data_IF_927261194295
#
_entry.id   IF_927261194295
#
_cell.length_a   1.000
_cell.length_b   1.000
_cell.length_c   1.000
_cell.angle_alpha   90.00
_cell.angle_beta   90.00
_cell.angle_gamma   90.00
#
_symmetry.space_group_name_H-M   'P 1'
#
loop_
_entity.id
_entity.type
_entity.pdbx_description
1 polymer ?
#
# COMPACT_ATOMS: atom_id res chain seq x y z
N UNK A 1 -14.62 13.85 46.39
CA UNK A 1 -15.32 13.61 45.39
C UNK A 1 -14.76 12.37 44.25
N UNK A 2 -14.88 11.35 43.88
CA UNK A 2 -13.98 10.72 43.10
C UNK A 2 -14.93 10.69 41.97
N UNK A 3 -14.11 11.64 40.54
CA UNK A 3 -14.77 11.63 39.08
C UNK A 3 -14.84 10.27 38.66
N UNK A 4 -16.20 10.21 38.52
CA UNK A 4 -16.65 9.00 37.77
C UNK A 4 -16.22 8.78 36.29
N UNK A 5 -15.11 7.97 36.22
CA UNK A 5 -14.79 7.83 35.04
C UNK A 5 -15.60 7.24 33.82
N UNK A 6 -15.63 7.80 32.71
CA UNK A 6 -16.93 7.28 31.76
C UNK A 6 -16.23 6.11 31.43
N UNK A 7 -17.39 5.05 31.56
CA UNK A 7 -16.73 4.31 30.61
C UNK A 7 -16.59 4.65 28.72
N UNK A 8 -16.45 5.11 27.99
CA UNK A 8 -16.30 5.03 27.19
C UNK A 8 -14.60 6.13 27.07
N UNK A 9 -14.22 6.47 27.81
CA UNK A 9 -12.85 7.35 28.75
C UNK A 9 -12.11 6.05 28.71
N UNK A 10 -12.93 4.70 29.69
CA UNK A 10 -11.53 4.17 29.89
C UNK A 10 -11.56 2.99 28.96
N UNK A 11 -12.48 3.39 27.76
CA UNK A 11 -12.52 2.61 26.33
C UNK A 11 -11.31 2.89 25.54
N UNK A 12 -11.48 4.07 25.50
CA UNK A 12 -10.65 5.44 24.69
C UNK A 12 -9.15 4.56 25.38
N UNK A 13 -8.73 4.53 26.91
CA UNK A 13 -7.41 4.29 28.02
C UNK A 13 -7.39 2.66 26.82
N UNK A 14 -8.15 2.25 27.14
CA UNK A 14 -7.51 0.46 26.69
C UNK A 14 -7.07 0.45 25.03
N UNK A 15 -7.73 1.18 24.21
CA UNK A 15 -7.36 1.62 22.73
C UNK A 15 -6.02 1.94 22.42
N UNK A 16 -5.65 3.10 23.31
CA UNK A 16 -4.43 3.87 23.59
C UNK A 16 -3.42 2.30 23.78
N UNK A 17 -3.52 1.59 24.23
CA UNK A 17 -2.78 0.87 25.39
C UNK A 17 -2.39 -0.21 24.39
N UNK A 18 -3.55 -0.78 23.82
CA UNK A 18 -3.02 -1.54 22.84
C UNK A 18 -2.54 -0.80 21.25
N UNK A 19 -2.44 0.52 21.25
CA UNK A 19 -1.61 1.25 20.66
C UNK A 19 -2.37 1.06 19.11
N UNK A 20 -3.48 0.99 19.19
CA UNK A 20 -4.62 1.54 17.91
C UNK A 20 -4.94 3.19 17.69
N UNK A 21 -4.87 3.70 18.95
CA UNK A 21 -5.38 5.30 19.05
C UNK A 21 -3.83 5.98 19.15
N UNK A 22 -3.04 6.85 18.39
CA UNK A 22 -2.20 7.76 18.94
C UNK A 22 -2.40 8.71 20.02
N UNK A 23 -1.61 8.73 20.62
CA UNK A 23 -1.64 9.32 22.25
C UNK A 23 -1.53 10.51 21.84
N UNK A 24 -1.57 11.59 21.14
CA UNK A 24 -2.45 12.63 20.23
C UNK A 24 -3.11 13.03 19.40
N UNK A 25 -4.18 11.65 19.56
CA UNK A 25 -5.89 11.54 19.06
C UNK A 25 -6.29 12.82 19.55
N UNK A 26 -7.18 13.47 19.25
CA UNK A 26 -8.36 14.26 19.50
C UNK A 26 -9.24 13.90 20.67
N UNK A 27 -9.58 12.51 20.87
CA UNK A 27 -10.08 11.49 21.82
C UNK A 27 -9.60 11.27 23.05
N UNK A 28 -8.38 11.56 22.57
CA UNK A 28 -7.51 11.13 24.16
C UNK A 28 -7.45 12.35 24.88
N UNK A 29 -7.74 13.67 24.72
CA UNK A 29 -7.84 14.66 24.92
C UNK A 29 -8.99 14.86 26.09
N UNK A 30 -8.47 15.66 27.21
CA UNK A 30 -10.10 16.09 28.46
C UNK A 30 -11.50 16.85 27.50
N UNK A 31 -11.07 17.38 26.42
CA UNK A 31 -12.38 18.35 25.98
C UNK A 31 -13.46 17.66 25.38
N UNK A 32 -12.48 16.11 25.31
CA UNK A 32 -13.22 15.11 23.42
C UNK A 32 -14.76 14.90 24.30
N UNK A 33 -15.23 14.80 23.24
CA UNK A 33 -17.04 14.46 23.49
C UNK A 33 -16.94 12.63 23.28
N UNK A 34 -18.52 11.96 23.33
CA UNK A 34 -18.39 11.12 23.07
C UNK A 34 -18.93 10.49 21.34
N UNK A 35 -19.36 11.52 20.81
CA UNK A 35 -19.57 11.77 19.65
C UNK A 35 -18.46 11.62 18.45
N UNK A 36 -17.35 12.57 19.24
CA UNK A 36 -16.33 11.89 18.10
C UNK A 36 -15.82 10.85 18.45
N UNK A 37 -15.77 10.42 19.76
CA UNK A 37 -15.40 8.81 19.66
C UNK A 37 -16.36 7.59 19.11
N UNK A 38 -16.99 8.13 18.83
CA UNK A 38 -18.13 7.30 18.53
C UNK A 38 -18.47 6.84 16.47
N UNK A 39 -18.09 8.44 16.29
CA UNK A 39 -17.68 8.55 14.55
C UNK A 39 -16.20 8.06 14.24
N UNK A 40 -15.63 7.75 15.17
CA UNK A 40 -13.71 7.41 14.70
C UNK A 40 -14.65 5.56 14.32
N UNK A 41 -14.98 5.34 15.38
CA UNK A 41 -15.41 3.46 15.27
C UNK A 41 -16.55 3.50 14.19
N UNK A 42 -16.95 4.37 13.90
CA UNK A 42 -17.99 3.89 12.66
C UNK A 42 -17.69 3.36 11.99
N UNK A 43 -16.62 3.41 10.98
CA UNK A 43 -16.38 2.36 9.95
C UNK A 43 -16.05 0.84 9.72
N UNK A 44 -15.50 0.85 11.36
CA UNK A 44 -15.00 -0.44 12.10
C UNK A 44 -13.96 -0.81 11.56
N UNK A 45 -12.55 0.24 10.78
CA UNK A 45 -11.61 -0.33 10.69
C UNK A 45 -10.59 -0.33 11.68
N UNK A 46 -11.02 0.76 13.12
CA UNK A 46 -10.31 0.17 14.26
C UNK A 46 -10.39 -0.25 15.08
N UNK A 47 -12.08 -1.13 14.67
CA UNK A 47 -12.47 -1.95 15.45
C UNK A 47 -11.50 -3.82 15.19
N UNK A 48 -11.36 -3.62 13.70
CA UNK A 48 -10.47 -4.65 12.84
C UNK A 48 -9.48 -4.67 13.29
N UNK A 49 -9.01 -3.49 13.48
CA UNK A 49 -7.39 -3.39 13.67
C UNK A 49 -6.93 -4.08 15.29
N UNK A 50 -8.21 -3.18 16.15
CA UNK A 50 -7.72 -3.78 17.45
C UNK A 50 -8.03 -5.53 17.76
N UNK A 51 -9.10 -6.04 16.66
CA UNK A 51 -8.33 -7.60 16.77
C UNK A 51 -7.39 -8.40 16.33
N UNK A 52 -6.96 -7.84 15.03
CA UNK A 52 -5.65 -8.46 14.95
C UNK A 52 -4.53 -8.06 15.71
N UNK A 53 -4.48 -6.83 16.39
CA UNK A 53 -3.58 -6.69 17.99
C UNK A 53 -3.67 -7.04 18.60
N UNK A 54 -4.63 -7.18 19.44
CA UNK A 54 -4.85 -8.97 20.29
C UNK A 54 -4.70 -10.52 19.89
N UNK A 55 -4.85 -10.73 18.94
CA UNK A 55 -4.87 -11.80 18.12
C UNK A 55 -4.11 -11.62 16.33
N UNK A 56 -2.88 -12.11 16.16
CA UNK A 56 -2.42 -11.70 14.98
C UNK A 56 -2.92 -12.73 14.22
N UNK A 57 -3.24 -11.72 12.99
CA UNK A 57 -3.86 -12.52 11.65
C UNK A 57 -5.50 -13.25 12.51
N UNK A 58 -6.13 -12.44 13.27
CA UNK A 58 -7.73 -13.00 13.25
C UNK A 58 -8.55 -12.41 12.12
N UNK A 59 -8.17 -11.12 11.42
CA UNK A 59 -9.17 -10.89 10.49
C UNK A 59 -8.21 -10.59 8.64
N UNK A 60 -7.88 -11.39 8.02
CA UNK A 60 -7.36 -11.04 6.88
C UNK A 60 -7.72 -9.32 6.34
N UNK A 61 -6.22 -8.75 6.02
CA UNK A 61 -6.25 -7.79 5.65
C UNK A 61 -6.82 -7.49 4.39
N UNK A 62 -7.58 -8.04 3.40
CA UNK A 62 -8.32 -8.69 2.49
C UNK A 62 -9.63 -8.62 2.94
N UNK A 63 -9.99 -8.60 3.78
CA UNK A 63 -11.76 -8.80 4.04
C UNK A 63 -11.56 -7.30 4.23
N UNK A 64 -10.78 -6.90 5.46
CA UNK A 64 -10.60 -5.64 5.83
C UNK A 64 -10.84 -4.14 4.79
N UNK A 65 -11.79 -3.47 4.61
CA UNK A 65 -11.45 -2.07 3.76
C UNK A 65 -11.22 -1.03 4.68
N UNK A 66 -10.10 -1.05 4.11
CA UNK A 66 -9.52 0.13 5.10
C UNK A 66 -9.48 1.86 4.68
N UNK A 67 -10.46 1.67 3.44
CA UNK A 67 -10.89 3.39 3.05
C UNK A 67 -12.60 3.35 3.02
N UNK A 68 -13.30 2.72 3.92
CA UNK A 68 -14.86 2.91 3.54
C UNK A 68 -15.35 3.63 2.86
N UNK A 69 -14.64 5.45 3.34
CA UNK A 69 -15.33 6.26 2.86
C UNK A 69 -17.08 7.15 3.40
N UNK A 70 -16.91 6.31 4.70
CA UNK A 70 -18.34 5.86 4.97
C UNK A 70 -19.63 5.52 4.40
N UNK A 71 -18.61 4.92 3.07
CA UNK A 71 -20.18 4.02 2.54
C UNK A 71 -20.73 3.21 3.18
N UNK A 72 -22.06 2.91 3.64
CA UNK A 72 -22.92 2.04 4.48
C UNK A 72 -22.62 0.75 4.31
N UNK A 73 -22.30 0.03 3.03
CA UNK A 73 -22.14 -1.33 2.83
C UNK A 73 -20.18 -1.48 3.12
N UNK A 74 -19.52 -0.60 3.00
CA UNK A 74 -18.17 -1.13 3.47
C UNK A 74 -18.07 -0.84 4.61
N UNK A 75 -18.53 0.07 5.42
CA UNK A 75 -18.68 0.19 6.54
C UNK A 75 -19.47 -1.18 7.82
N UNK A 76 -20.32 -1.38 7.24
CA UNK A 76 -21.07 -2.59 7.48
C UNK A 76 -20.36 -3.79 7.46
N UNK A 77 -19.50 -3.95 6.22
CA UNK A 77 -18.60 -5.06 6.05
C UNK A 77 -17.77 -4.78 7.42
N UNK A 78 -17.02 -4.24 7.37
CA UNK A 78 -15.73 -4.15 8.47
C UNK A 78 -16.51 -4.56 9.71
N UNK A 79 -17.62 -4.07 10.20
CA UNK A 79 -18.09 -4.35 11.39
C UNK A 79 -18.77 -5.88 11.63
N UNK A 80 -19.20 -6.66 10.51
CA UNK A 80 -19.65 -7.50 10.67
C UNK A 80 -18.20 -8.47 10.31
N UNK A 81 -17.15 -8.33 9.88
CA UNK A 81 -15.76 -8.78 10.04
C UNK A 81 -15.14 -9.26 11.59
N UNK A 82 -15.32 -7.64 12.38
CA UNK A 82 -14.72 -7.38 13.66
C UNK A 82 -16.08 -8.58 14.36
N UNK A 83 -17.23 -8.35 14.38
CA UNK A 83 -18.06 -9.12 15.22
C UNK A 83 -17.76 -10.73 15.08
N UNK A 84 -17.65 -10.98 13.54
CA UNK A 84 -17.30 -13.00 13.49
C UNK A 84 -16.03 -12.81 14.34
N UNK A 85 -15.40 -12.28 13.88
CA UNK A 85 -13.91 -12.11 14.96
C UNK A 85 -14.21 -12.37 16.34
N UNK A 86 -14.82 -11.39 17.31
CA UNK A 86 -15.49 -11.78 18.15
C UNK A 86 -15.84 -13.09 18.62
N UNK A 87 -16.83 -13.15 17.75
CA UNK A 87 -17.58 -14.50 18.35
C UNK A 87 -16.78 -15.83 18.01
N UNK A 88 -15.67 -15.91 16.87
CA UNK A 88 -15.00 -17.16 16.54
C UNK A 88 -13.55 -17.53 17.02
N UNK A 89 -13.18 -16.38 17.13
CA UNK A 89 -11.50 -16.37 17.58
C UNK A 89 -11.44 -15.48 19.38
N UNK A 90 -12.76 -14.81 19.94
CA UNK A 90 -12.51 -14.50 20.95
C UNK A 90 -13.80 -15.46 21.89
N UNK A 91 -14.23 -16.22 21.07
CA UNK A 91 -14.83 -16.84 21.50
C UNK A 91 -16.85 -16.21 22.59
N UNK A 92 -16.89 -14.85 22.36
CA UNK A 92 -18.14 -14.06 22.52
C UNK A 92 -19.22 -14.65 22.69
N UNK A 93 -20.32 -14.66 23.32
CA UNK A 93 -21.66 -14.77 23.18
C UNK A 93 -21.94 -14.26 22.23
N UNK A 94 -23.30 -14.25 21.14
CA UNK A 94 -24.00 -13.82 20.67
C UNK A 94 -24.77 -13.09 21.12
N UNK A 95 -25.44 -12.73 22.45
CA UNK A 95 -26.24 -11.70 23.24
C UNK A 95 -25.21 -10.73 23.78
N UNK A 96 -24.03 -11.26 23.76
CA UNK A 96 -22.62 -9.95 24.44
C UNK A 96 -22.07 -9.15 23.74
N UNK A 97 -22.65 -9.38 21.83
CA UNK A 97 -22.32 -8.30 20.46
C UNK A 97 -23.49 -8.19 20.17
N UNK A 98 -22.90 -6.21 19.80
CA UNK A 98 -24.12 -5.19 19.00
C UNK A 98 -24.42 -5.75 17.75
N UNK A 99 -25.56 -5.25 17.36
CA UNK A 99 -25.84 -5.23 15.62
C UNK A 99 -25.42 -4.53 15.08
N UNK A 100 -25.17 -4.60 13.62
CA UNK A 100 -23.76 -3.49 12.71
C UNK A 100 -24.59 -2.13 12.92
N UNK A 101 -25.90 -1.84 12.43
CA UNK A 101 -26.66 -0.80 12.91
C UNK A 101 -26.59 -0.01 14.20
N UNK A 102 -26.56 -0.52 15.60
CA UNK A 102 -25.78 -0.17 16.47
C UNK A 102 -24.77 0.90 16.71
N UNK A 103 -23.80 0.30 15.86
CA UNK A 103 -22.54 1.52 15.16
C UNK A 103 -22.48 2.18 14.35
N UNK A 104 -23.26 1.47 12.98
CA UNK A 104 -22.86 2.24 11.82
C UNK A 104 -23.60 3.81 11.97
N UNK A 105 -25.32 3.74 13.09
CA UNK A 105 -25.90 4.73 12.85
C UNK A 105 -26.24 5.19 13.86
N UNK A 106 -25.18 4.90 14.96
CA UNK A 106 -24.79 5.62 15.73
C UNK A 106 -26.80 5.06 17.03
N UNK A 107 -27.16 4.28 16.97
CA UNK A 107 -28.55 3.99 17.15
C UNK A 107 -28.31 3.66 18.89
N UNK A 108 -27.70 2.66 18.90
CA UNK A 108 -27.15 2.10 20.62
C UNK A 108 -25.69 2.33 21.13
N UNK A 109 -25.09 3.30 20.63
CA UNK A 109 -23.24 3.37 21.26
C UNK A 109 -22.89 2.48 22.55
N UNK A 110 -23.81 2.38 23.35
CA UNK A 110 -23.42 1.91 24.94
C UNK A 110 -23.39 0.09 24.93
N UNK A 111 -24.37 -0.57 23.55
CA UNK A 111 -23.85 -1.99 23.30
C UNK A 111 -22.64 -2.05 22.56
N UNK A 112 -21.90 -0.90 21.92
CA UNK A 112 -20.73 -1.48 21.34
C UNK A 112 -19.78 -1.23 22.34
N UNK A 113 -20.04 -0.56 23.05
CA UNK A 113 -18.89 -0.46 24.69
C UNK A 113 -19.14 -1.42 25.38
N UNK A 114 -20.39 -2.10 25.53
CA UNK A 114 -20.00 -3.27 26.39
C UNK A 114 -19.54 -4.47 25.59
N UNK A 115 -20.05 -4.65 24.69
CA UNK A 115 -18.79 -5.65 23.89
C UNK A 115 -17.51 -5.51 23.76
N UNK A 116 -16.76 -4.08 23.87
CA UNK A 116 -15.62 -4.05 23.92
C UNK A 116 -15.33 -4.05 25.65
N UNK A 117 -15.67 -3.81 25.84
CA UNK A 117 -15.60 -4.28 27.49
C UNK A 117 -15.29 -5.91 27.84
N UNK A 118 -16.42 -6.51 27.22
CA UNK A 118 -16.43 -8.04 27.32
C UNK A 118 -15.09 -8.50 26.24
N UNK A 119 -15.05 -8.26 25.40
CA UNK A 119 -13.62 -8.21 24.69
C UNK A 119 -12.01 -8.28 25.01
N UNK A 120 -12.58 -6.80 26.03
CA UNK A 120 -11.43 -6.73 26.83
C UNK A 120 -10.88 -7.58 27.88
N UNK A 121 -11.78 -7.91 28.46
CA UNK A 121 -12.14 -9.07 29.09
C UNK A 121 -11.80 -10.65 29.00
N UNK A 122 -11.56 -11.01 27.72
CA UNK A 122 -11.52 -12.34 27.14
C UNK A 122 -10.51 -12.59 27.30
N UNK A 123 -10.23 -14.25 27.46
CA UNK A 123 -8.92 -14.72 27.77
C UNK A 123 -7.76 -14.73 26.76
N UNK A 124 -8.48 -14.55 25.40
CA UNK A 124 -7.59 -14.29 24.37
C UNK A 124 -6.88 -12.91 24.79
N UNK A 125 -7.88 -11.65 24.92
CA UNK A 125 -7.11 -10.70 24.92
C UNK A 125 -6.35 -10.45 26.64
N UNK A 126 -6.74 -11.31 27.64
CA UNK A 126 -5.71 -11.03 28.90
C UNK A 126 -4.16 -11.48 28.21
N UNK A 127 -4.49 -12.95 27.15
CA UNK A 127 -2.59 -13.03 26.57
C UNK A 127 -1.65 -11.73 26.58
N UNK A 128 -2.61 -10.40 25.68
CA UNK A 128 -1.99 -9.42 25.59
C UNK A 128 -1.14 -8.92 26.58
N UNK A 129 -1.76 -9.22 27.92
CA UNK A 129 -0.78 -8.37 29.24
C UNK A 129 -1.23 -7.30 29.66
N UNK A 130 -2.47 -6.63 28.03
CA UNK A 130 -3.07 -5.21 28.72
C UNK A 130 -4.54 -5.42 29.62
N UNK A 131 -4.41 -4.37 30.43
CA UNK A 131 -5.57 -4.44 31.52
C UNK A 131 -6.71 -3.64 30.87
N UNK A 132 -8.09 -4.94 30.83
CA UNK A 132 -8.86 -4.70 30.10
C UNK A 132 -9.54 -3.52 31.17
N UNK A 133 -11.24 -2.80 30.87
CA UNK A 133 -12.00 -2.09 30.88
C UNK A 133 -13.72 -2.94 31.55
N UNK A 134 -14.22 -2.51 32.49
CA UNK A 134 -14.04 -1.39 33.36
C UNK A 134 -13.10 -1.88 34.38
N UNK A 135 -12.39 -1.02 34.99
CA UNK A 135 -11.09 -0.95 36.35
C UNK A 135 -11.73 -1.40 37.84
N UNK A 136 -13.37 -0.91 37.71
CA UNK A 136 -14.10 -1.11 38.48
C UNK A 136 -15.39 -1.84 38.23
N UNK A 137 -15.82 -3.17 38.99
CA UNK A 137 -17.49 -3.20 38.52
C UNK A 137 -17.75 -3.15 39.82
N UNK A 138 -18.68 -2.80 40.03
CA UNK A 138 -20.06 -2.39 40.90
C UNK A 138 -20.61 -3.11 41.33
N UNK A 139 -20.53 -4.39 42.51
CA UNK A 139 -21.77 -5.14 42.74
C UNK A 139 -23.23 -4.93 42.67
N UNK A 140 -23.74 -3.63 42.97
CA UNK A 140 -24.66 -3.32 42.72
C UNK A 140 -25.05 -2.48 41.62
N UNK A 141 -25.75 -2.95 40.19
CA UNK A 141 -26.62 -2.77 39.17
C UNK A 141 -25.76 -3.12 37.91
N UNK A 142 -25.81 -4.53 38.20
CA UNK A 142 -25.14 -5.54 36.51
C UNK A 142 -26.24 -5.32 35.73
N UNK A 143 -27.11 -4.74 35.46
CA UNK A 143 -27.95 -4.53 34.16
C UNK A 143 -28.30 -2.66 33.89
N UNK A 144 -28.81 -2.02 35.21
CA UNK A 144 -28.88 -0.89 34.95
C UNK A 144 -28.05 -0.19 34.58
N UNK A 145 -26.66 -0.12 35.35
CA UNK A 145 -25.90 1.32 34.83
C UNK A 145 -25.16 1.19 33.73
N UNK A 146 -25.58 0.22 32.47
CA UNK A 146 -25.37 -0.08 30.91
C UNK A 146 -26.29 0.50 30.08
N UNK A 147 -27.43 0.88 30.58
CA UNK A 147 -28.93 1.04 29.57
C UNK A 147 -29.60 2.71 29.66
N UNK A 148 -28.34 3.70 30.33
CA UNK A 148 -29.87 4.30 31.23
C UNK A 148 -28.88 6.02 31.25
N UNK A 149 -27.80 6.32 30.63
CA UNK A 149 -27.43 7.63 30.23
C UNK A 149 -27.53 7.65 28.82
N UNK A 150 -28.65 8.64 28.75
CA UNK A 150 -28.94 9.44 27.45
C UNK A 150 -28.33 9.38 26.30
N UNK A 151 -26.76 9.76 27.30
CA UNK A 151 -25.42 10.60 26.24
C UNK A 151 -24.96 9.05 25.11
N UNK A 152 -25.67 7.79 25.23
CA UNK A 152 -25.30 6.80 24.70
C UNK A 152 -26.22 6.21 23.32
N UNK A 153 -27.61 6.85 23.23
CA UNK A 153 -28.52 6.88 22.17
C UNK A 153 -27.97 7.63 21.36
N UNK A 154 -28.66 7.67 19.95
CA UNK A 154 -29.23 9.24 18.97
C UNK A 154 -27.92 9.85 18.80
N UNK A 155 -26.68 9.47 18.98
CA UNK A 155 -25.33 10.41 18.67
C UNK A 155 -25.29 10.90 17.31
N UNK A 156 -26.55 10.77 16.39
CA UNK A 156 -26.51 11.22 15.09
C UNK A 156 -26.04 12.51 14.84
N UNK A 157 -26.92 13.68 15.48
CA UNK A 157 -26.94 14.98 15.59
C UNK A 157 -25.51 15.88 15.37
N UNK A 158 -25.11 14.66 16.33
CA UNK A 158 -23.59 15.27 15.92
C UNK A 158 -22.32 15.25 14.99
N UNK A 159 -23.12 14.02 14.79
CA UNK A 159 -21.98 13.00 13.84
C UNK A 159 -21.75 13.15 12.78
N UNK A 160 -23.01 14.09 11.54
CA UNK A 160 -22.84 14.38 10.28
C UNK A 160 -22.25 16.01 10.16
N UNK A 161 -22.17 16.83 11.57
CA UNK A 161 -21.90 18.18 10.81
C UNK A 161 -20.16 18.23 11.32
N UNK A 162 -19.59 17.24 11.86
CA UNK A 162 -18.05 16.90 12.33
C UNK A 162 -17.83 15.95 11.23
N UNK A 163 -17.88 15.52 10.63
CA UNK A 163 -17.24 14.00 9.11
C UNK A 163 -15.79 15.01 9.32
N UNK A 164 -14.70 13.96 10.58
CA UNK A 164 -13.65 14.14 9.75
C UNK A 164 -12.93 13.60 8.55
N UNK A 165 -12.06 14.58 7.65
CA UNK A 165 -11.72 13.86 6.86
C UNK A 165 -10.43 12.67 7.26
N UNK A 166 -10.57 11.89 7.56
CA UNK A 166 -9.97 10.52 8.12
C UNK A 166 -8.85 10.09 7.15
N UNK A 167 -8.15 10.84 6.25
CA UNK A 167 -7.19 10.69 5.30
C UNK A 167 -5.95 10.05 5.85
N UNK A 168 -5.79 10.03 7.08
CA UNK A 168 -4.39 9.98 7.69
C UNK A 168 -4.75 8.39 8.56
N UNK A 169 -5.97 8.35 9.62
CA UNK A 169 -5.76 7.44 10.46
C UNK A 169 -5.44 6.27 10.00
N UNK A 170 -5.49 5.62 8.96
CA UNK A 170 -5.00 4.06 8.51
C UNK A 170 -4.10 3.81 8.13
N UNK A 171 -2.95 4.63 7.80
CA UNK A 171 -1.49 4.31 7.22
C UNK A 171 -0.57 3.51 8.22
N UNK A 172 -1.22 2.84 9.12
CA UNK A 172 -0.29 1.77 9.92
C UNK A 172 0.02 0.79 9.44
N UNK A 173 -0.93 0.09 8.35
CA UNK A 173 -0.42 -1.29 7.83
C UNK A 173 0.15 -1.24 6.02
N UNK A 174 -0.01 0.34 5.42
CA UNK A 174 0.77 0.10 4.13
C UNK A 174 2.53 0.71 4.47
N UNK A 175 3.02 0.94 5.90
CA UNK A 175 4.11 1.87 6.10
C UNK A 175 5.14 0.24 5.93
N UNK A 176 4.84 -0.48 6.37
CA UNK A 176 5.92 -1.89 6.63
C UNK A 176 6.12 -2.51 4.95
N UNK A 177 4.76 -2.55 4.58
CA UNK A 177 5.29 -3.18 2.98
C UNK A 177 5.78 -2.16 2.25
N UNK A 178 5.49 -0.93 2.04
CA UNK A 178 6.15 -0.32 1.42
C UNK A 178 7.84 0.08 2.23
N UNK A 179 8.37 0.25 3.40
CA UNK A 179 9.52 0.05 3.83
C UNK A 179 10.43 -1.24 2.89
N UNK A 180 9.48 -2.35 3.35
CA UNK A 180 10.33 -3.86 2.76
C UNK A 180 10.59 -3.30 1.24
N UNK A 181 9.69 -3.18 0.75
CA UNK A 181 9.26 -2.98 -1.15
C UNK A 181 11.05 -2.58 -1.34
N UNK A 182 10.71 -0.96 -0.37
CA UNK A 182 11.78 0.01 -0.67
C UNK A 182 13.30 -0.66 -0.45
N UNK A 183 13.21 -1.28 0.35
CA UNK A 183 14.77 -1.70 0.45
C UNK A 183 15.07 -2.66 -0.17
N UNK A 184 14.01 -3.28 -1.40
CA UNK A 184 14.46 -4.47 -1.85
C UNK A 184 14.53 -3.90 -3.47
N UNK A 185 13.93 -2.87 -3.39
CA UNK A 185 14.46 -1.94 -4.74
C UNK A 185 15.93 -1.25 -4.66
N UNK A 186 16.17 -0.78 -3.50
CA UNK A 186 17.55 -0.11 -3.00
C UNK A 186 19.28 -1.04 -2.84
N UNK A 187 18.69 -2.54 -2.43
CA UNK A 187 19.43 -3.58 -2.80
C UNK A 187 19.77 -4.12 -4.23
N UNK A 188 18.91 -4.05 -4.83
CA UNK A 188 19.26 -4.75 -6.64
C UNK A 188 19.65 -3.04 -7.18
N UNK A 189 18.90 -2.47 -7.42
CA UNK A 189 19.04 -1.33 -8.19
C UNK A 189 19.64 -0.15 -7.84
N UNK A 190 20.30 0.37 -6.52
CA UNK A 190 20.81 1.33 -5.90
C UNK A 190 22.26 0.82 -5.67
N UNK A 191 22.69 -0.61 -5.40
CA UNK A 191 23.81 -0.86 -5.41
C UNK A 191 24.71 -0.89 -7.01
N UNK A 192 26.23 -0.20 -6.36
CA UNK A 192 27.30 0.19 -7.00
C UNK A 192 27.65 -1.81 -7.33
N UNK A 193 27.90 -2.10 -8.36
CA UNK A 193 28.39 -3.10 -9.34
C UNK A 193 29.90 -3.40 -8.52
N UNK A 194 30.09 -4.52 -7.42
CA UNK A 194 31.44 -4.71 -6.71
C UNK A 194 32.05 -5.87 -7.60
N UNK A 195 31.49 -6.14 -8.84
CA UNK A 195 32.31 -7.49 -9.00
C UNK A 195 33.54 -7.37 -10.15
N UNK A 196 34.71 -7.82 -9.40
CA UNK A 196 35.36 -7.80 -9.79
C UNK A 196 35.84 -8.70 -11.06
N UNK A 197 35.11 -9.80 -11.49
CA UNK A 197 34.76 -10.60 -12.35
C UNK A 197 34.72 -9.85 -14.21
N UNK A 198 34.46 -8.51 -13.99
CA UNK A 198 33.48 -8.05 -15.21
C UNK A 198 34.92 -6.94 -15.76
N UNK A 199 36.37 -7.09 -14.83
CA UNK A 199 37.04 -6.21 -15.66
C UNK A 199 37.90 -6.22 -16.41
N UNK A 200 37.62 -7.68 -17.62
CA UNK A 200 38.30 -7.49 -18.83
C UNK A 200 37.96 -6.90 -20.10
N UNK A 201 36.27 -6.98 -19.61
CA UNK A 201 35.86 -6.33 -20.88
C UNK A 201 35.49 -4.94 -20.80
N UNK A 202 35.75 -4.71 -19.78
CA UNK A 202 35.34 -3.30 -19.56
C UNK A 202 36.40 -2.02 -20.10
N UNK A 203 37.63 -2.25 -20.31
CA UNK A 203 38.81 -0.84 -19.97
C UNK A 203 38.24 -0.05 -21.28
N UNK A 204 37.36 -0.23 -22.12
CA UNK A 204 36.84 0.67 -23.04
C UNK A 204 35.34 1.19 -22.80
N UNK A 205 35.03 0.60 -22.01
CA UNK A 205 33.55 1.64 -21.43
C UNK A 205 33.70 3.07 -21.02
N UNK A 206 33.42 4.02 -21.80
CA UNK A 206 33.49 5.47 -21.50
C UNK A 206 32.82 5.70 -20.03
N UNK A 207 31.76 4.96 -20.08
CA UNK A 207 30.80 5.38 -19.04
C UNK A 207 31.25 4.51 -17.69
N UNK A 208 31.32 3.30 -17.89
CA UNK A 208 32.38 2.69 -16.36
C UNK A 208 33.25 3.64 -16.00
N UNK A 209 34.57 4.19 -16.77
CA UNK A 209 35.22 4.82 -16.43
C UNK A 209 35.20 6.39 -15.71
N UNK A 210 33.66 6.66 -16.16
CA UNK A 210 33.31 8.13 -16.11
C UNK A 210 33.49 8.78 -14.73
N UNK A 211 33.97 9.40 -14.29
CA UNK A 211 34.24 10.19 -12.68
C UNK A 211 33.74 11.47 -12.93
N UNK A 212 32.44 11.42 -12.19
CA UNK A 212 31.52 12.63 -12.08
C UNK A 212 32.68 13.70 -11.16
N UNK A 213 32.46 14.61 -11.27
CA UNK A 213 33.55 15.85 -10.76
C UNK A 213 32.78 17.12 -10.58
N UNK A 214 31.32 16.59 -10.39
CA UNK A 214 30.54 18.01 -9.82
C UNK A 214 28.91 17.25 -9.18
N UNK A 215 28.39 17.76 -8.20
CA UNK A 215 27.09 16.74 -7.73
C UNK A 215 25.97 16.81 -8.88
N UNK A 216 25.95 17.57 -9.70
CA UNK A 216 24.76 17.44 -10.83
C UNK A 216 25.39 16.37 -11.79
N UNK A 217 26.67 15.87 -12.14
CA UNK A 217 26.99 14.66 -13.05
C UNK A 217 26.91 13.61 -12.10
N UNK A 218 26.64 13.96 -10.47
CA UNK A 218 26.63 12.34 -9.55
C UNK A 218 25.14 12.05 -9.98
N UNK A 219 23.87 12.90 -9.65
CA UNK A 219 23.04 12.87 -10.32
C UNK A 219 22.58 11.81 -11.41
N UNK A 220 23.35 12.47 -12.67
CA UNK A 220 23.19 11.92 -13.88
C UNK A 220 23.31 10.58 -14.08
N UNK A 221 24.68 10.17 -13.20
CA UNK A 221 25.16 9.14 -12.85
C UNK A 221 24.66 8.11 -12.20
N UNK A 222 23.99 8.24 -11.32
CA UNK A 222 23.09 7.91 -10.60
C UNK A 222 21.48 7.30 -11.39
N UNK A 223 21.09 8.31 -12.34
CA UNK A 223 20.16 8.23 -13.47
C UNK A 223 20.20 6.92 -13.87
N UNK A 224 21.40 7.29 -14.89
CA UNK A 224 21.17 6.08 -15.90
C UNK A 224 22.14 4.87 -15.30
N UNK A 225 22.67 4.74 -14.33
CA UNK A 225 23.35 3.92 -13.59
C UNK A 225 21.96 2.62 -12.26
N UNK A 226 21.04 3.70 -12.16
CA UNK A 226 20.21 2.94 -11.61
C UNK A 226 19.17 2.59 -12.28
N UNK A 227 18.88 3.27 -13.76
CA UNK A 227 18.46 2.95 -14.90
C UNK A 227 18.95 1.24 -15.76
N UNK A 228 19.96 1.35 -15.74
CA UNK A 228 20.87 0.36 -15.97
C UNK A 228 20.47 -1.22 -15.64
N UNK A 229 20.78 -0.86 -14.15
CA UNK A 229 20.26 -1.79 -12.79
C UNK A 229 19.05 -2.39 -12.80
N UNK A 230 18.28 -1.57 -13.02
CA UNK A 230 17.19 -1.69 -13.23
C UNK A 230 16.88 -2.73 -14.26
N UNK A 231 16.58 -2.37 -15.71
CA UNK A 231 16.65 -3.05 -16.80
C UNK A 231 17.95 -4.79 -16.79
N UNK A 232 18.78 -4.38 -16.56
CA UNK A 232 19.78 -6.05 -16.77
C UNK A 232 19.46 -6.55 -15.42
N UNK A 233 19.25 -6.19 -14.17
CA UNK A 233 19.50 -7.15 -13.11
C UNK A 233 17.51 -7.26 -12.62
N UNK A 234 17.24 -5.94 -12.57
CA UNK A 234 15.72 -6.52 -12.10
C UNK A 234 15.24 -6.81 -12.78
N UNK A 235 14.95 -6.41 -14.09
CA UNK A 235 13.80 -6.71 -15.23
C UNK A 235 14.57 -8.07 -15.65
N UNK A 236 15.52 -8.51 -15.83
CA UNK A 236 15.86 -9.72 -16.38
C UNK A 236 15.98 -10.73 -16.05
N UNK A 237 15.99 -10.32 -14.58
CA UNK A 237 15.86 -11.33 -13.63
C UNK A 237 14.68 -11.80 -13.46
N UNK A 238 13.68 -10.77 -13.17
CA UNK A 238 12.28 -11.18 -13.44
C UNK A 238 12.10 -11.86 -14.24
N UNK A 239 12.04 -11.94 -15.99
CA UNK A 239 11.90 -12.33 -17.00
C UNK A 239 12.77 -13.78 -17.17
N UNK A 240 14.34 -13.66 -17.13
CA UNK A 240 14.38 -14.92 -17.14
C UNK A 240 14.87 -16.10 -16.41
N UNK A 241 14.61 -15.50 -14.46
CA UNK A 241 14.55 -16.57 -13.98
C UNK A 241 13.21 -16.91 -13.37
N UNK A 242 11.97 -15.78 -13.41
CA UNK A 242 10.77 -16.59 -13.54
C UNK A 242 9.52 -16.64 -14.06
N UNK A 243 9.61 -15.77 -14.79
CA UNK A 243 8.67 -15.32 -16.17
C UNK A 243 8.81 -16.99 -17.30
N UNK A 244 9.91 -16.63 -17.47
CA UNK A 244 9.73 -17.68 -18.74
C UNK A 244 10.14 -19.29 -17.85
N UNK A 245 10.51 -19.63 -16.79
CA UNK A 245 10.72 -20.90 -16.48
C UNK A 245 9.21 -21.17 -15.93
N UNK A 246 8.45 -20.57 -15.30
CA UNK A 246 7.19 -20.47 -14.77
C UNK A 246 5.97 -20.56 -15.64
N UNK A 247 6.33 -20.90 -17.10
CA UNK A 247 5.39 -21.27 -18.05
C UNK A 247 5.76 -22.32 -18.54
N UNK A 248 6.53 -22.65 -18.16
CA UNK A 248 6.41 -24.71 -17.58
C UNK A 248 5.57 -25.34 -16.79
N UNK A 249 4.99 -24.91 -16.10
CA UNK A 249 4.29 -25.15 -14.98
C UNK A 249 2.98 -24.28 -14.33
N UNK A 250 2.70 -22.92 -14.74
CA UNK A 250 1.30 -22.16 -14.80
C UNK A 250 0.99 -22.77 -16.07
N UNK A 251 -0.67 -22.54 -15.38
CA UNK A 251 -1.54 -22.50 -16.74
C UNK A 251 -1.62 -20.91 -17.24
N UNK A 252 -2.05 -20.77 -18.41
CA UNK A 252 -1.36 -19.33 -19.28
C UNK A 252 -2.33 -18.21 -18.33
N UNK A 253 -3.40 -18.47 -18.09
CA UNK A 253 -4.29 -17.60 -17.12
C UNK A 253 -3.34 -17.25 -15.71
N UNK A 254 -3.07 -18.09 -15.37
CA UNK A 254 -1.87 -17.74 -13.74
C UNK A 254 -1.05 -17.02 -14.40
N UNK A 255 0.01 -17.35 -15.16
CA UNK A 255 1.09 -16.79 -15.87
C UNK A 255 0.90 -15.39 -16.40
N UNK A 256 -0.10 -15.21 -16.89
CA UNK A 256 -0.93 -13.63 -17.18
C UNK A 256 -1.30 -12.99 -15.93
N UNK A 257 -2.01 -14.09 -14.79
CA UNK A 257 -2.26 -13.15 -14.23
C UNK A 257 -1.12 -12.36 -12.94
N UNK A 258 -0.20 -13.20 -13.01
CA UNK A 258 1.25 -13.30 -12.33
C UNK A 258 1.98 -12.44 -12.73
N UNK A 259 2.03 -11.94 -14.20
CA UNK A 259 3.34 -11.65 -14.31
C UNK A 259 2.78 -10.94 -14.93
N UNK A 260 1.21 -9.78 -15.63
CA UNK A 260 0.56 -8.89 -16.24
C UNK A 260 1.59 -8.35 -17.36
N UNK A 261 1.77 -7.04 -17.63
CA UNK A 261 2.17 -6.80 -18.97
C UNK A 261 3.71 -6.17 -17.94
N UNK A 262 4.26 -6.77 -17.55
CA UNK A 262 6.20 -6.77 -16.93
C UNK A 262 6.92 -7.11 -18.46
N UNK A 263 6.87 -7.71 -19.18
CA UNK A 263 7.41 -7.70 -21.12
C UNK A 263 7.23 -6.56 -21.16
N UNK A 264 6.45 -5.73 -21.34
CA UNK A 264 5.87 -4.82 -22.27
C UNK A 264 6.44 -3.31 -21.76
N UNK A 265 6.52 -3.71 -20.11
CA UNK A 265 7.85 -2.65 -19.19
C UNK A 265 9.17 -3.05 -19.58
N UNK A 266 9.36 -4.08 -19.68
CA UNK A 266 10.85 -4.38 -19.73
C UNK A 266 11.24 -4.21 -21.21
N UNK A 267 10.44 -4.24 -21.76
CA UNK A 267 10.42 -3.18 -23.47
C UNK A 267 10.79 -2.12 -23.90
N UNK A 268 9.77 -1.22 -22.77
CA UNK A 268 9.83 -0.05 -23.04
C UNK A 268 11.13 0.70 -22.08
N UNK A 269 11.33 0.00 -20.64
CA UNK A 269 12.63 0.13 -20.29
C UNK A 269 14.38 0.20 -20.87
N UNK A 270 14.16 -1.57 -21.72
CA UNK A 270 15.36 -1.48 -22.69
C UNK A 270 15.32 0.14 -23.83
N UNK A 271 14.47 0.19 -24.56
CA UNK A 271 14.47 1.18 -25.61
C UNK A 271 14.80 2.66 -24.40
N UNK A 272 13.89 2.69 -23.68
CA UNK A 272 13.94 4.46 -22.75
C UNK A 272 15.48 4.43 -22.07
N UNK A 273 15.97 3.28 -21.55
CA UNK A 273 17.46 3.36 -21.17
C UNK A 273 18.77 3.65 -22.75
N UNK A 274 18.61 3.00 -23.87
CA UNK A 274 19.23 3.26 -24.66
C UNK A 274 19.03 4.85 -25.42
N UNK A 275 17.92 5.41 -25.53
CA UNK A 275 17.68 6.99 -25.89
C UNK A 275 18.61 7.56 -24.33
N UNK A 276 18.08 7.39 -23.09
CA UNK A 276 18.76 7.59 -21.83
C UNK A 276 20.04 7.90 -21.75
N UNK A 277 20.97 6.59 -22.33
CA UNK A 277 22.33 6.64 -23.06
C UNK A 277 22.91 7.66 -23.67
N UNK A 278 22.58 8.01 -24.12
CA UNK A 278 22.94 9.04 -25.28
C UNK A 278 22.61 10.43 -24.96
N UNK A 279 21.38 10.74 -24.08
CA UNK A 279 21.28 11.91 -23.59
C UNK A 279 22.22 12.34 -22.28
N UNK A 280 22.61 11.14 -21.95
CA UNK A 280 23.47 11.59 -20.55
C UNK A 280 24.82 11.91 -20.78
N UNK A 281 25.13 11.06 -21.96
CA UNK A 281 26.65 10.87 -22.72
C UNK A 281 26.68 12.52 -23.25
N UNK A 282 26.10 13.07 -24.07
CA UNK A 282 26.18 14.20 -24.25
C UNK A 282 26.20 15.02 -23.35
N UNK A 283 25.27 14.77 -22.27
CA UNK A 283 24.96 15.81 -20.76
C UNK A 283 26.51 16.01 -19.96
N UNK A 284 27.76 14.69 -19.82
CA UNK A 284 28.43 14.75 -19.50
C UNK A 284 30.25 15.04 -20.41
N UNK A 285 29.57 15.21 -21.57
CA UNK A 285 30.55 15.24 -22.80
C UNK A 285 31.76 14.32 -22.96
N UNK A 286 31.21 13.32 -22.55
CA UNK A 286 31.43 11.69 -22.98
C UNK A 286 31.40 11.35 -24.69
N UNK A 287 30.34 12.16 -25.44
CA UNK A 287 30.60 11.84 -26.78
C UNK A 287 29.54 13.23 -27.40
N UNK A 288 29.59 13.34 -28.72
CA UNK A 288 28.84 14.84 -28.92
C UNK A 288 27.90 14.54 -30.25
N UNK A 289 26.55 15.20 -30.54
CA UNK A 289 26.16 15.17 -31.09
C UNK A 289 26.40 15.12 -32.52
N UNK A 290 26.28 14.52 -33.45
CA UNK A 290 26.60 14.14 -35.01
C UNK A 290 25.31 15.25 -35.84
N UNK A 291 26.35 15.87 -36.37
CA UNK A 291 25.60 16.87 -37.34
C UNK A 291 25.00 18.26 -36.93
N UNK A 292 25.76 18.96 -35.80
CA UNK A 292 25.46 20.85 -35.66
C UNK A 292 23.72 20.62 -35.07
N UNK A 293 22.93 19.28 -35.18
CA UNK A 293 21.80 19.29 -34.28
C UNK A 293 21.69 19.68 -33.00
N UNK A 294 20.65 20.31 -32.58
CA UNK A 294 20.15 20.32 -30.98
C UNK A 294 20.26 19.53 -30.26
N UNK A 295 21.26 18.76 -29.35
CA UNK A 295 21.47 17.86 -28.31
C UNK A 295 20.22 17.20 -27.78
N UNK A 296 19.92 15.91 -27.71
CA UNK A 296 18.77 15.93 -26.84
C UNK A 296 19.24 15.57 -25.46
N UNK A 297 18.55 16.08 -24.80
CA UNK A 297 18.60 16.21 -23.29
C UNK A 297 18.18 15.37 -22.45
N UNK A 298 18.05 15.03 -21.35
CA UNK A 298 17.55 14.40 -20.55
C UNK A 298 16.03 14.44 -20.11
N UNK A 299 15.95 15.55 -20.71
CA UNK A 299 14.52 16.29 -20.38
C UNK A 299 13.55 15.50 -21.46
N UNK A 300 13.91 15.93 -22.21
CA UNK A 300 13.47 15.62 -24.05
C UNK A 300 13.40 13.76 -24.25
N UNK A 301 14.06 13.01 -23.35
CA UNK A 301 13.65 11.87 -23.74
C UNK A 301 13.00 11.29 -22.54
N UNK A 302 12.35 11.97 -21.15
CA UNK A 302 11.40 11.72 -20.65
C UNK A 302 9.98 12.05 -21.40
N UNK A 303 10.11 13.56 -21.75
CA UNK A 303 9.26 13.67 -22.81
C UNK A 303 8.61 12.73 -24.03
N UNK A 304 9.63 12.52 -24.57
CA UNK A 304 9.18 11.34 -25.39
C UNK A 304 8.55 10.34 -24.90
N UNK A 305 8.85 9.61 -23.70
CA UNK A 305 8.79 8.50 -23.22
C UNK A 305 7.62 8.75 -22.35
N UNK A 306 7.10 9.45 -22.01
CA UNK A 306 6.45 9.70 -21.22
C UNK A 306 4.71 9.06 -21.52
N UNK A 307 4.37 9.14 -22.09
CA UNK A 307 2.90 8.33 -23.43
C UNK A 307 3.20 6.67 -22.63
N UNK A 308 4.01 6.34 -22.78
CA UNK A 308 4.78 4.94 -22.92
C UNK A 308 4.47 4.40 -21.32
N UNK A 309 4.96 5.26 -20.27
CA UNK A 309 4.61 5.00 -19.04
C UNK A 309 3.89 4.74 -18.72
N UNK A 310 2.43 4.75 -19.36
CA UNK A 310 0.84 4.77 -18.73
C UNK A 310 0.86 3.43 -18.70
N UNK A 311 1.80 2.53 -19.28
CA UNK A 311 1.33 1.06 -18.88
C UNK A 311 1.87 0.67 -17.32
N UNK A 312 2.42 1.48 -17.07
CA UNK A 312 2.42 1.16 -15.22
C UNK A 312 0.82 1.43 -14.81
N UNK A 313 -0.17 1.73 -15.62
CA UNK A 313 -1.38 1.76 -15.13
C UNK A 313 -2.38 0.23 -14.65
N UNK A 314 -1.74 -0.36 -16.02
CA UNK A 314 -2.50 -1.43 -16.12
C UNK A 314 -1.51 -2.35 -15.11
N UNK A 315 -0.18 -2.41 -14.60
CA UNK A 315 0.65 -3.16 -14.11
C UNK A 315 -0.08 -2.85 -12.56
N UNK A 316 0.12 -1.90 -12.06
CA UNK A 316 0.41 -1.35 -10.58
C UNK A 316 -1.20 -1.60 -10.31
N UNK A 317 -2.38 -1.18 -10.76
CA UNK A 317 -3.75 -1.74 -10.73
C UNK A 317 -3.86 -3.31 -10.46
N UNK A 318 -2.98 -4.04 -11.23
CA UNK A 318 -3.14 -5.53 -11.01
C UNK A 318 -2.31 -6.71 -10.18
N UNK A 319 -1.21 -5.38 -9.89
CA UNK A 319 -0.27 -6.31 -8.74
C UNK A 319 -0.77 -6.67 -7.48
N UNK A 320 -1.78 -6.15 -7.17
CA UNK A 320 -2.50 -6.80 -5.72
C UNK A 320 -3.16 -8.19 -5.53
N UNK A 321 -3.53 -8.47 -7.07
CA UNK A 321 -4.15 -9.86 -7.61
C UNK A 321 -3.03 -10.41 -7.49
N UNK A 322 -2.16 -10.33 -8.47
CA UNK A 322 -0.65 -11.27 -8.88
C UNK A 322 -0.21 -11.49 -7.37
N UNK A 323 0.27 -10.80 -6.73
CA UNK A 323 0.30 -11.11 -5.17
C UNK A 323 -0.63 -12.07 -4.32
N UNK A 324 -1.84 -12.16 -4.33
CA UNK A 324 -2.51 -13.16 -4.09
C UNK A 324 -2.82 -14.32 -4.54
N UNK A 325 -2.46 -13.99 -5.92
CA UNK A 325 -2.57 -15.57 -6.80
C UNK A 325 -1.67 -16.41 -6.54
N UNK A 326 -0.19 -15.90 -6.17
CA UNK A 326 0.96 -16.41 -5.87
C UNK A 326 1.07 -16.88 -4.55
N UNK A 327 0.32 -16.57 -4.00
CA UNK A 327 0.07 -17.01 -2.31
C UNK A 327 -0.60 -18.00 -2.00
N UNK A 328 -1.70 -18.01 -2.98
CA UNK A 328 -2.49 -19.04 -3.31
C UNK A 328 -2.19 -20.49 -4.47
N UNK A 329 -1.47 -20.09 -4.72
CA UNK A 329 -0.65 -21.23 -5.55
C UNK A 329 0.66 -21.93 -4.99
N UNK A 330 1.14 -20.87 -4.05
CA UNK A 330 2.42 -21.69 -3.08
C UNK A 330 1.28 -22.42 -2.35
N UNK A 331 0.37 -22.12 -1.98
CA UNK A 331 -0.74 -23.59 -0.85
C UNK A 331 -1.54 -24.22 -1.54
N UNK A 332 -1.74 -24.21 -2.77
CA UNK A 332 -2.51 -24.93 -3.48
C UNK A 332 -1.90 -26.36 -4.44
N UNK A 333 -1.06 -25.79 -5.21
CA UNK A 333 -0.35 -26.33 -5.80
C UNK A 333 1.47 -26.64 -5.98
N UNK A 334 1.84 -27.79 -5.09
CA UNK A 334 3.06 -27.90 -4.51
C UNK A 334 4.14 -27.93 -5.64
N UNK A 335 3.49 -28.47 -7.10
CA UNK A 335 4.59 -28.15 -8.02
C UNK A 335 4.99 -26.71 -8.37
N UNK A 336 3.94 -25.90 -8.39
CA UNK A 336 4.25 -24.52 -8.53
C UNK A 336 5.12 -24.11 -7.27
N UNK A 337 4.77 -23.98 -6.31
CA UNK A 337 5.31 -24.04 -4.94
C UNK A 337 6.84 -24.28 -5.03
N UNK A 338 7.31 -25.44 -5.79
CA UNK A 338 8.28 -26.18 -5.43
C UNK A 338 9.38 -25.05 -6.61
N UNK A 339 8.23 -25.07 -7.71
CA UNK A 339 9.16 -23.89 -9.06
C UNK A 339 9.36 -22.73 -8.91
N UNK A 340 8.77 -22.17 -7.96
CA UNK A 340 8.91 -20.65 -7.74
C UNK A 340 10.17 -20.90 -6.35
N UNK A 341 10.12 -21.92 -5.70
CA UNK A 341 11.45 -21.92 -4.75
C UNK A 341 12.53 -22.08 -5.15
N UNK A 342 12.87 -23.16 -6.59
CA UNK A 342 13.84 -23.60 -7.48
C UNK A 342 14.33 -21.92 -8.27
N UNK A 343 13.26 -21.13 -8.50
CA UNK A 343 13.62 -19.85 -9.13
C UNK A 343 13.96 -18.71 -8.30
N UNK A 344 13.46 -18.56 -7.14
CA UNK A 344 13.82 -17.98 -5.80
C UNK A 344 15.67 -18.43 -6.00
N UNK A 345 15.53 -19.74 -5.66
CA UNK A 345 17.03 -20.06 -5.42
C UNK A 345 18.20 -19.24 -6.15
N UNK A 346 17.94 -20.11 -7.58
CA UNK A 346 18.55 -19.59 -9.37
C UNK A 346 19.00 -17.78 -8.86
N UNK A 347 17.84 -17.31 -8.55
CA UNK A 347 18.10 -15.60 -9.39
C UNK A 347 18.88 -15.19 -8.16
N UNK A 348 18.33 -15.05 -6.85
CA UNK A 348 19.03 -14.57 -5.58
C UNK A 348 19.16 -14.88 -4.60
N UNK A 349 19.61 -16.42 -4.45
CA UNK A 349 19.55 -17.13 -3.78
C UNK A 349 18.21 -17.13 -2.79
N UNK A 350 17.22 -17.43 -3.10
CA UNK A 350 16.38 -17.31 -2.28
C UNK A 350 15.68 -15.98 -1.28
N UNK A 351 16.59 -14.45 -1.27
CA UNK A 351 16.71 -13.73 -0.70
C UNK A 351 15.42 -12.78 -0.55
N UNK A 352 14.74 -12.71 -1.90
CA UNK A 352 13.69 -12.11 -1.99
C UNK A 352 12.60 -13.14 -2.81
N UNK A 353 11.38 -12.95 -2.11
CA UNK A 353 10.06 -13.59 -2.50
C UNK A 353 9.88 -13.10 -4.23
N UNK A 354 8.97 -13.82 -5.31
CA UNK A 354 8.42 -13.46 -6.39
C UNK A 354 7.80 -12.33 -5.99
N UNK A 355 6.78 -12.21 -4.90
CA UNK A 355 5.54 -11.54 -5.14
C UNK A 355 6.81 -9.83 -4.30
N UNK A 356 8.04 -9.96 -3.89
CA UNK A 356 8.14 -8.69 -3.15
C UNK A 356 9.31 -7.89 -4.55
N UNK A 357 9.53 -8.75 -5.51
CA UNK A 357 10.66 -8.49 -6.51
C UNK A 357 9.60 -7.64 -7.61
N UNK A 358 8.19 -8.37 -8.12
CA UNK A 358 6.99 -7.84 -8.80
C UNK A 358 6.47 -6.41 -7.98
N UNK A 359 7.18 -6.18 -7.29
CA UNK A 359 7.15 -4.25 -6.80
C UNK A 359 8.21 -3.36 -7.54
N UNK A 360 9.14 -4.22 -7.43
CA UNK A 360 10.13 -3.19 -8.11
C UNK A 360 10.04 -2.34 -9.30
N UNK A 361 9.50 -2.61 -10.37
CA UNK A 361 8.71 -1.82 -11.29
C UNK A 361 8.05 -0.31 -10.66
N UNK A 362 6.55 -0.42 -9.94
CA UNK A 362 6.11 0.13 -9.17
C UNK A 362 7.05 1.48 -8.50
N UNK A 363 8.20 0.94 -7.77
CA UNK A 363 9.63 1.52 -6.70
C UNK A 363 10.13 2.40 -7.87
N UNK A 364 10.44 2.19 -9.37
CA UNK A 364 11.16 3.10 -10.20
C UNK A 364 10.30 3.98 -10.56
N UNK A 365 9.07 4.04 -11.26
CA UNK A 365 8.32 4.81 -11.78
C UNK A 365 7.98 6.08 -10.71
N UNK A 366 8.26 5.44 -9.42
CA UNK A 366 8.13 6.79 -8.09
C UNK A 366 9.07 7.11 -7.97
N UNK A 367 10.12 6.93 -8.60
CA UNK A 367 11.57 7.38 -8.61
C UNK A 367 11.99 8.53 -9.52
N UNK A 368 11.41 8.54 -10.47
CA UNK A 368 11.97 9.36 -11.32
C UNK A 368 11.97 11.10 -11.09
N UNK A 369 10.59 11.50 -10.66
CA UNK A 369 10.33 12.53 -10.41
C UNK A 369 10.95 13.34 -9.05
N UNK A 370 11.52 12.60 -8.35
CA UNK A 370 12.82 12.47 -7.04
C UNK A 370 13.94 12.91 -7.63
N UNK A 371 14.87 11.69 -8.46
CA UNK A 371 15.89 12.25 -9.09
C UNK A 371 15.92 13.43 -10.15
N UNK A 372 14.62 13.72 -10.88
CA UNK A 372 14.98 14.99 -11.71
C UNK A 372 14.39 15.91 -11.38
N UNK A 373 14.17 15.84 -9.92
CA UNK A 373 14.01 17.16 -8.88
C UNK A 373 15.63 17.82 -8.49
N UNK A 374 16.17 16.63 -8.09
CA UNK A 374 17.34 17.16 -7.35
C UNK A 374 18.22 17.71 -8.41
N UNK A 375 18.19 16.90 -9.55
CA UNK A 375 18.88 17.03 -10.58
C UNK A 375 18.72 19.11 -11.22
N UNK A 376 17.44 19.43 -11.44
CA UNK A 376 16.95 20.58 -11.16
C UNK A 376 17.55 21.39 -10.24
N UNK A 377 17.52 21.19 -9.12
CA UNK A 377 18.20 21.97 -8.06
C UNK A 377 19.52 22.51 -8.55
N UNK A 378 20.28 21.34 -9.03
CA UNK A 378 21.88 21.33 -9.54
C UNK A 378 22.05 21.88 -10.70
N UNK A 379 20.96 22.35 -11.64
CA UNK A 379 21.04 22.92 -13.07
C UNK A 379 20.86 24.65 -12.64
N UNK A 380 21.97 25.19 -13.21
CA UNK A 380 21.54 26.69 -13.65
C UNK A 380 20.20 27.23 -14.14
N UNK A 381 19.63 28.28 -13.32
CA UNK A 381 18.65 28.96 -14.28
C UNK A 381 18.55 29.40 -15.65
N UNK A 382 20.15 29.29 -16.08
CA UNK A 382 20.40 29.77 -17.53
C UNK A 382 20.53 28.61 -18.62
N UNK A 383 20.52 27.38 -17.85
CA UNK A 383 20.75 26.42 -18.54
C UNK A 383 19.73 25.57 -19.59
N UNK A 384 20.35 25.21 -20.81
CA UNK A 384 19.32 25.28 -21.29
C UNK A 384 18.87 24.03 -21.31
N UNK A 385 19.11 23.05 -20.75
CA UNK A 385 18.27 21.60 -20.38
C UNK A 385 17.34 21.94 -19.02
N UNK A 386 17.61 22.88 -18.42
CA UNK A 386 16.83 23.22 -17.42
C UNK A 386 15.04 22.77 -17.55
N UNK A 387 14.42 23.90 -18.70
CA UNK A 387 13.24 23.34 -19.15
C UNK A 387 13.09 22.54 -18.84
N UNK A 388 13.30 21.99 -20.18
CA UNK A 388 12.90 20.47 -20.46
C UNK A 388 13.31 19.47 -19.23
N UNK A 389 14.32 19.46 -18.15
CA UNK A 389 14.12 19.07 -17.42
C UNK A 389 12.72 19.24 -16.36
N UNK A 390 12.55 20.17 -16.06
CA UNK A 390 11.34 20.68 -15.25
C UNK A 390 9.89 20.37 -15.64
N UNK A 391 9.48 20.13 -17.04
CA UNK A 391 8.54 19.48 -18.02
C UNK A 391 8.60 18.13 -17.83
N UNK A 392 9.82 17.21 -17.82
CA UNK A 392 9.93 15.72 -17.34
C UNK A 392 9.59 15.90 -16.22
N UNK A 393 9.95 16.64 -15.42
CA UNK A 393 9.75 15.96 -13.62
C UNK A 393 7.93 16.37 -13.48
N UNK A 394 7.05 17.44 -13.95
CA UNK A 394 5.65 17.49 -14.31
C UNK A 394 5.15 16.24 -14.59
N UNK A 395 5.89 15.69 -16.07
CA UNK A 395 5.23 14.60 -16.89
C UNK A 395 5.39 13.07 -16.07
N UNK A 396 6.40 13.07 -15.08
CA UNK A 396 6.63 12.15 -14.24
C UNK A 396 5.81 12.12 -12.73
N UNK A 397 5.54 13.14 -12.38
CA UNK A 397 4.39 13.33 -11.21
C UNK A 397 3.10 13.01 -12.06
N UNK A 398 2.57 13.31 -12.83
CA UNK A 398 1.37 13.45 -14.08
C UNK A 398 1.14 12.01 -13.77
N UNK A 399 2.21 10.96 -14.67
CA UNK A 399 2.31 9.66 -14.66
C UNK A 399 1.91 8.78 -12.97
N UNK A 400 2.82 9.40 -11.73
CA UNK A 400 2.40 9.09 -10.45
C UNK A 400 0.95 9.30 -10.35
N UNK A 401 0.50 10.29 -10.82
CA UNK A 401 -0.94 10.46 -10.22
C UNK A 401 -2.02 9.88 -10.77
N UNK A 402 -1.51 10.05 -12.49
CA UNK A 402 -2.87 8.53 -13.14
C UNK A 402 -2.51 7.16 -12.42
N UNK A 403 -1.15 6.88 -12.16
CA UNK A 403 -1.26 5.20 -11.30
C UNK A 403 -1.88 5.67 -9.86
N UNK A 404 -1.93 5.98 -9.40
CA UNK A 404 -3.10 6.14 -7.93
C UNK A 404 -4.09 6.30 -8.30
N UNK A 405 -4.72 7.19 -9.68
CA UNK A 405 -5.92 6.66 -9.77
C UNK A 405 -6.17 5.49 -10.39
N UNK A 406 -6.08 4.92 -11.52
CA UNK A 406 -5.88 3.42 -11.68
C UNK A 406 -5.90 2.70 -10.61
N UNK A 407 -4.97 2.69 -10.07
CA UNK A 407 -5.22 1.64 -8.72
C UNK A 407 -6.79 1.90 -7.50
N UNK A 408 -7.06 2.79 -7.85
CA UNK A 408 -8.34 3.23 -7.22
C UNK A 408 -9.79 3.41 -7.69
N UNK A 409 -9.65 3.29 -9.11
CA UNK A 409 -10.83 2.94 -9.99
C UNK A 409 -10.78 1.51 -9.97
N UNK A 410 -9.69 0.81 -10.23
CA UNK A 410 -9.56 -0.70 -9.88
C UNK A 410 -10.65 -1.24 -8.26
N UNK A 411 -10.27 -0.73 -7.45
CA UNK A 411 -10.06 -1.17 -5.70
C UNK A 411 -11.46 -0.64 -5.88
N UNK A 412 -12.34 0.33 -6.81
CA UNK A 412 -13.66 0.81 -6.34
C UNK A 412 -14.50 -0.47 -7.33
N UNK A 413 -14.04 -1.08 -8.86
CA UNK A 413 -14.30 -1.68 -9.52
C UNK A 413 -14.77 -3.08 -9.10
N UNK A 414 -13.52 -3.61 -8.35
CA UNK A 414 -13.83 -4.98 -7.46
C UNK A 414 -14.84 -4.59 -5.83
N UNK A 415 -15.12 -2.87 -5.57
CA UNK A 415 -15.95 -2.89 -4.95
C UNK A 415 -17.70 -3.04 -5.35
N UNK A 416 -17.68 -2.40 -6.47
CA UNK A 416 -18.68 -2.58 -7.51
C UNK A 416 -19.34 -4.21 -7.26
N UNK A 417 -18.01 -4.97 -7.70
CA UNK A 417 -18.73 -6.21 -8.18
C UNK A 417 -18.93 -7.29 -6.93
N UNK A 418 -18.39 -6.71 -5.63
CA UNK A 418 -18.67 -7.38 -4.35
C UNK A 418 -19.89 -7.40 -3.75
N UNK A 419 -20.58 -5.87 -4.13
CA UNK A 419 -21.64 -5.54 -3.93
C UNK A 419 -22.93 -5.94 -5.15
N UNK A 420 -22.39 -5.76 -6.74
CA UNK A 420 -23.33 -6.75 -7.52
C UNK A 420 -23.74 -8.19 -7.02
N UNK A 421 -22.45 -9.09 -6.34
CA UNK A 421 -23.19 -10.18 -6.47
C UNK A 421 -23.16 -10.19 -5.04
N UNK A 422 -23.88 -9.61 -3.95
CA UNK A 422 -24.03 -9.67 -2.88
C UNK A 422 -25.76 -9.03 -2.53
N UNK A 423 -26.05 -8.83 -4.21
CA UNK A 423 -27.71 -8.07 -3.98
C UNK A 423 -27.79 -9.71 -5.12
N UNK A 424 -29.17 -10.21 -4.66
CA UNK A 424 -29.60 -11.49 -5.26
C UNK A 424 -30.52 -11.35 -6.21
N UNK A 425 -31.46 -9.82 -6.69
CA UNK A 425 -32.10 -9.89 -7.14
C UNK A 425 -31.58 -8.21 -8.08
N UNK A 426 -30.64 -8.49 -8.64
CA UNK A 426 -30.29 -7.46 -9.65
C UNK A 426 -30.79 -7.85 -11.06
N UNK A 427 -32.01 -7.41 -11.43
CA UNK A 427 -32.39 -7.48 -12.46
C UNK A 427 -31.94 -6.11 -13.36
N UNK A 428 -30.70 -6.35 -13.85
CA UNK A 428 -30.45 -5.05 -14.68
C UNK A 428 -31.22 -5.15 -16.11
N UNK A 429 -32.39 -4.18 -15.74
CA UNK A 429 -33.01 -4.29 -16.83
C UNK A 429 -31.64 -3.33 -18.25
N UNK A 430 -30.94 -3.87 -19.23
CA UNK A 430 -30.63 -3.59 -20.26
C UNK A 430 -31.62 -3.30 -21.12
N UNK A 431 -31.95 -1.88 -21.08
CA UNK A 431 -32.49 -0.99 -21.90
C UNK A 431 -31.26 -0.81 -23.64
N UNK A 432 -31.30 -1.82 -24.53
CA UNK A 432 -31.29 -1.39 -25.62
C UNK A 432 -31.95 -0.87 -26.44
N UNK A 433 -31.82 0.31 -26.52
CA UNK A 433 -32.02 1.93 -27.38
C UNK A 433 -30.81 1.62 -28.62
#
# INVERSE_FOLDING_TARGET
MAESTELWRECVRWMNECGILDAKHRVAEAGAEIGEFATILRDGVLLCLLCNRLCENCIDIKDLQQRPQMAQFLCCKNICEFLKACKNTFEMRPEDLFDPWDLYRLDDFGKVLRTLSKLSTSPVAKLSGIRGFPLRISPLNSVEYYNDKVIYKNLRQGAEVNEPVLENAYDMGIAEEEKTSGRIYDSIVCQRSNSQRELKAIEYDKWINFKPDSRREHCVKELYDTESNYVEKALDMIINNFYTPLEEVLSKDDHKMIFMNILELACIHRSFRDHLRQAVFYTVGLEDPVNDEKPVTIGDVFITWKEKFVAYGEYCSKLPNSRSRICYLEKTNPIARQKIIDCGIAANRNQFHLQDLLSIPMQRVLKYHVLLSEMIKLTPVDALDRLPLEEAKEAMQDINSYVNEMKRDYEMQQLVMDIETSITDLELVVYFC
#
